data_IF_507620646426
#
_entry.id   IF_507620646426
#
_cell.length_a   1.000
_cell.length_b   1.000
_cell.length_c   1.000
_cell.angle_alpha   90.00
_cell.angle_beta   90.00
_cell.angle_gamma   90.00
#
_symmetry.space_group_name_H-M   'P 1'
#
loop_
_entity.id
_entity.type
_entity.pdbx_description
1 polymer ?
#
# COMPACT_ATOMS: atom_id res chain seq x y z
N UNK A 1 -7.58 21.61 0.74
CA UNK A 1 -7.55 20.06 0.95
C UNK A 1 -7.17 20.18 2.28
N UNK A 2 -6.23 21.10 2.90
CA UNK A 2 -6.07 20.99 4.69
C UNK A 2 -7.31 21.49 4.59
N UNK A 3 -7.88 20.43 5.81
CA UNK A 3 -8.86 20.18 7.10
C UNK A 3 -9.79 19.21 6.41
N UNK A 4 -9.27 18.76 5.29
CA UNK A 4 -10.70 16.91 4.59
C UNK A 4 -10.00 15.76 5.16
N UNK A 5 -8.83 15.94 5.68
CA UNK A 5 -7.88 15.11 5.91
C UNK A 5 -7.82 14.30 7.42
N UNK A 6 -8.43 12.90 7.85
CA UNK A 6 -7.54 12.54 9.50
C UNK A 6 -6.15 11.51 8.84
N UNK A 7 -4.82 12.26 9.38
CA UNK A 7 -4.16 11.80 9.43
C UNK A 7 -3.65 10.65 10.39
N UNK A 8 -3.38 9.55 10.76
CA UNK A 8 -2.94 8.58 11.97
C UNK A 8 -0.94 8.40 11.79
N UNK A 9 -0.57 8.67 12.10
CA UNK A 9 0.69 8.64 11.97
C UNK A 9 1.71 8.67 13.35
N UNK A 10 3.04 7.61 13.45
CA UNK A 10 3.54 7.62 14.97
C UNK A 10 4.03 9.05 15.03
N UNK A 11 4.23 9.44 16.29
CA UNK A 11 4.99 11.38 16.34
C UNK A 11 6.16 11.41 16.08
N UNK A 12 6.12 12.62 15.75
CA UNK A 12 7.10 12.91 14.66
C UNK A 12 8.38 13.08 15.63
N UNK A 13 9.54 12.47 15.57
CA UNK A 13 10.78 12.66 16.25
C UNK A 13 10.97 14.29 16.89
N UNK A 14 10.96 14.55 17.76
CA UNK A 14 11.02 16.02 18.07
C UNK A 14 13.00 16.66 18.01
N UNK A 15 13.93 15.36 17.47
CA UNK A 15 14.99 16.07 17.29
C UNK A 15 15.07 15.58 15.28
N UNK A 16 15.74 16.73 14.91
CA UNK A 16 16.00 16.32 13.24
C UNK A 16 16.31 14.81 13.24
N UNK A 17 17.80 14.12 13.84
CA UNK A 17 17.68 13.37 13.89
C UNK A 17 17.16 12.11 14.36
N UNK A 18 16.13 12.29 14.68
CA UNK A 18 15.35 11.25 15.62
C UNK A 18 14.43 10.48 14.43
N UNK A 19 14.96 9.40 14.53
CA UNK A 19 13.77 7.69 13.90
C UNK A 19 12.90 7.90 14.54
N UNK A 20 11.39 7.38 13.47
CA UNK A 20 10.37 6.89 14.63
C UNK A 20 10.41 5.70 14.72
N UNK A 21 10.16 5.69 16.42
CA UNK A 21 10.42 4.66 17.21
C UNK A 21 9.94 2.95 16.65
N UNK A 22 9.04 3.06 15.65
CA UNK A 22 8.30 1.83 15.65
C UNK A 22 7.97 1.95 14.22
N UNK A 23 8.27 2.49 13.56
CA UNK A 23 7.81 2.88 12.06
C UNK A 23 6.31 1.97 11.13
N UNK A 24 5.52 2.40 12.32
CA UNK A 24 4.33 2.53 11.74
C UNK A 24 3.89 2.67 10.43
N UNK A 25 4.88 3.59 9.85
CA UNK A 25 4.06 4.41 8.82
C UNK A 25 2.77 5.34 8.78
N UNK A 26 1.93 5.76 8.02
CA UNK A 26 0.88 6.62 8.04
C UNK A 26 -0.49 5.87 7.33
N UNK A 27 -1.58 6.52 8.01
CA UNK A 27 -2.84 6.20 6.93
C UNK A 27 -3.30 7.89 6.96
N UNK A 28 -4.08 8.10 6.05
CA UNK A 28 -4.62 9.13 5.59
C UNK A 28 -6.06 8.72 5.23
N UNK A 29 -7.05 9.29 5.62
CA UNK A 29 -8.73 9.16 5.92
C UNK A 29 -9.11 10.56 5.26
N UNK A 30 -9.83 10.56 4.00
CA UNK A 30 -10.24 11.31 3.35
C UNK A 30 -12.37 11.46 3.89
N UNK A 31 -12.28 12.25 4.58
CA UNK A 31 -13.92 13.07 4.62
C UNK A 31 -14.81 12.97 3.15
N UNK A 32 -14.02 13.82 2.22
CA UNK A 32 -14.69 13.74 0.99
C UNK A 32 -13.57 13.31 0.01
N UNK A 33 -14.47 12.29 -0.20
CA UNK A 33 -14.06 11.29 -1.49
C UNK A 33 -14.85 11.19 -2.64
N UNK A 34 -14.22 11.26 -3.91
CA UNK A 34 -14.94 11.23 -5.04
C UNK A 34 -15.46 9.74 -5.39
N UNK A 35 -14.60 9.30 -5.12
CA UNK A 35 -14.37 8.29 -5.92
C UNK A 35 -14.11 6.96 -4.27
N UNK A 36 -14.88 5.68 -4.09
CA UNK A 36 -14.38 4.69 -3.05
C UNK A 36 -13.07 3.57 -3.86
N UNK A 37 -11.96 4.43 -3.81
CA UNK A 37 -10.86 4.01 -3.86
C UNK A 37 -9.87 3.87 -2.28
N UNK A 38 -9.14 3.16 -2.70
CA UNK A 38 -8.68 2.98 -1.16
C UNK A 38 -7.25 2.27 -1.79
N UNK A 39 -6.10 3.35 -1.30
CA UNK A 39 -4.90 2.28 -2.18
C UNK A 39 -3.70 2.21 -0.84
N UNK A 40 -2.94 1.91 -0.88
CA UNK A 40 -1.60 1.30 -0.24
C UNK A 40 -0.86 0.73 -0.46
N UNK A 41 0.62 1.47 -0.06
CA UNK A 41 2.13 0.85 -0.54
C UNK A 41 2.84 0.37 0.39
N UNK A 42 3.59 -0.53 -0.11
CA UNK A 42 4.03 -1.54 1.31
C UNK A 42 5.46 -1.23 1.57
N UNK A 43 6.28 -0.65 0.15
CA UNK A 43 8.00 -0.51 -0.12
C UNK A 43 8.09 0.69 0.18
N UNK A 44 8.06 1.55 0.69
CA UNK A 44 8.66 3.13 0.66
C UNK A 44 9.91 3.15 0.29
N UNK A 45 10.83 2.17 0.17
CA UNK A 45 12.29 2.43 -0.02
C UNK A 45 12.88 1.62 -0.95
N UNK A 46 12.48 0.65 -1.09
CA UNK A 46 12.94 -0.62 -2.20
C UNK A 46 12.46 -0.49 -3.45
N UNK A 47 11.30 0.66 -3.67
CA UNK A 47 10.18 0.38 -4.74
C UNK A 47 10.39 1.24 -5.55
N UNK A 48 11.37 2.14 -5.57
CA UNK A 48 11.55 3.61 -6.36
C UNK A 48 10.63 4.67 -5.96
N UNK A 49 9.85 5.24 -6.59
CA UNK A 49 8.90 6.61 -5.89
C UNK A 49 7.32 6.01 -5.47
N UNK A 50 7.34 4.80 -5.68
CA UNK A 50 5.84 4.37 -5.67
C UNK A 50 4.94 4.80 -4.14
N UNK A 51 5.50 5.06 -3.36
CA UNK A 51 4.80 5.98 -2.35
C UNK A 51 4.05 7.50 -2.46
N UNK A 52 5.56 7.85 -3.44
CA UNK A 52 4.80 9.41 -3.49
C UNK A 52 3.76 9.21 -5.06
N UNK A 53 4.28 8.45 -5.79
CA UNK A 53 3.37 7.88 -7.10
C UNK A 53 1.63 7.65 -6.04
N UNK A 54 1.41 6.78 -5.52
CA UNK A 54 0.23 6.09 -4.86
C UNK A 54 -0.18 7.55 -3.58
N UNK A 55 0.36 8.46 -3.13
CA UNK A 55 0.62 9.73 -2.99
C UNK A 55 -0.39 10.55 -3.62
N UNK A 56 -0.26 10.80 -4.77
CA UNK A 56 -0.49 12.08 -6.14
C UNK A 56 -1.72 10.87 -6.73
N UNK A 57 -1.88 9.71 -6.97
CA UNK A 57 -3.20 9.20 -7.36
C UNK A 57 -3.92 9.28 -6.45
N UNK A 58 -3.90 9.34 -5.21
CA UNK A 58 -5.14 9.56 -3.99
C UNK A 58 -5.80 10.62 -3.77
N UNK A 59 -4.79 12.07 -4.22
CA UNK A 59 -5.31 13.30 -4.07
C UNK A 59 -6.22 13.48 -5.72
N UNK A 60 -5.41 13.31 -6.65
CA UNK A 60 -5.91 13.18 -7.94
C UNK A 60 -7.37 12.57 -8.16
N UNK A 61 -7.80 11.39 -7.27
CA UNK A 61 -8.80 10.99 -7.90
C UNK A 61 -10.33 10.71 -6.80
N UNK A 62 -9.41 11.61 -5.63
CA UNK A 62 -10.04 11.99 -4.52
C UNK A 62 -10.52 10.95 -3.85
N UNK A 63 -9.43 10.07 -3.69
CA UNK A 63 -9.66 8.42 -2.88
C UNK A 63 -9.65 8.84 -1.81
N UNK A 64 -10.34 7.76 -0.92
CA UNK A 64 -11.16 7.28 0.55
C UNK A 64 -9.97 7.63 1.51
N UNK A 65 -8.94 6.70 0.88
CA UNK A 65 -7.97 6.23 1.74
C UNK A 65 -6.37 5.71 1.21
N UNK A 66 -5.89 6.18 1.61
CA UNK A 66 -4.48 6.00 1.28
C UNK A 66 -3.63 5.81 3.09
N UNK A 67 -3.06 4.02 2.73
CA UNK A 67 -1.70 3.55 3.57
C UNK A 67 -0.51 3.23 2.91
N UNK A 68 0.40 3.58 4.12
CA UNK A 68 1.83 3.66 3.70
C UNK A 68 2.54 3.42 4.47
N UNK A 69 3.55 2.59 4.68
CA UNK A 69 4.10 1.13 5.20
C UNK A 69 5.49 2.11 6.06
N UNK A 70 5.70 2.27 7.29
CA UNK A 70 6.91 2.75 7.44
C UNK A 70 8.45 2.38 7.84
N UNK A 71 8.24 1.05 7.73
CA UNK A 71 9.26 0.03 7.74
C UNK A 71 10.09 -0.04 6.48
N UNK A 72 11.31 0.02 6.48
CA UNK A 72 12.37 -0.69 5.12
C UNK A 72 11.91 -1.85 5.33
N UNK A 73 11.34 -2.84 3.93
CA UNK A 73 11.26 -4.30 4.31
C UNK A 73 12.79 -5.04 4.26
N UNK A 74 13.89 -4.01 4.66
CA UNK A 74 15.08 -4.95 4.93
C UNK A 74 15.63 -4.70 6.49
N UNK A 75 14.57 -3.56 7.46
CA UNK A 75 14.62 -3.15 8.99
C UNK A 75 14.99 -4.17 9.76
N UNK A 76 15.36 -5.37 9.63
CA UNK A 76 15.20 -6.49 10.54
C UNK A 76 16.69 -7.22 10.40
N UNK A 77 17.53 -6.48 11.33
CA UNK A 77 19.09 -7.74 11.83
C UNK A 77 18.92 -8.90 11.78
N UNK A 78 19.48 -9.87 11.28
CA UNK A 78 19.40 -10.97 11.99
C UNK A 78 19.40 -12.28 10.55
N UNK A 79 18.44 -11.50 9.80
CA UNK A 79 17.58 -12.39 8.38
C UNK A 79 16.38 -13.37 8.78
N UNK A 80 15.86 -12.54 9.93
CA UNK A 80 14.39 -12.86 10.82
C UNK A 80 13.05 -12.86 9.44
N UNK A 81 12.46 -14.28 9.77
CA UNK A 81 11.38 -14.35 8.85
C UNK A 81 10.10 -14.31 9.26
N UNK A 82 9.30 -14.08 8.59
CA UNK A 82 8.05 -14.05 8.84
C UNK A 82 7.22 -15.60 8.94
N UNK A 83 6.04 -16.01 9.22
CA UNK A 83 5.01 -17.11 9.52
C UNK A 83 4.47 -17.30 8.07
N UNK A 84 4.16 -15.95 7.63
CA UNK A 84 3.09 -15.89 6.26
C UNK A 84 4.19 -16.13 4.90
N UNK A 85 4.59 -15.57 4.85
CA UNK A 85 5.88 -16.05 3.79
C UNK A 85 7.42 -16.25 4.16
N UNK A 86 7.87 -17.28 4.59
CA UNK A 86 9.20 -17.70 5.31
C UNK A 86 10.16 -17.32 4.46
N UNK A 87 10.30 -16.58 2.98
CA UNK A 87 11.42 -16.67 1.96
C UNK A 87 11.61 -14.75 2.41
N UNK A 88 10.65 -14.05 2.76
CA UNK A 88 10.85 -12.73 2.87
C UNK A 88 10.84 -12.34 4.48
N UNK A 89 11.71 -11.10 4.71
CA UNK A 89 11.98 -10.41 5.86
C UNK A 89 11.24 -9.75 6.39
N UNK A 90 11.51 -10.53 8.29
CA UNK A 90 10.10 -9.94 8.86
C UNK A 90 9.48 -8.17 8.57
N UNK A 91 10.53 -7.70 8.49
CA UNK A 91 9.69 -6.10 8.19
C UNK A 91 9.24 -6.03 6.67
N UNK A 92 9.10 -7.21 5.77
CA UNK A 92 8.71 -6.94 4.91
C UNK A 92 6.69 -6.94 4.45
N UNK A 93 6.49 -6.00 4.95
CA UNK A 93 4.95 -5.50 4.96
C UNK A 93 3.76 -6.04 3.84
N UNK A 94 4.68 -5.89 3.14
CA UNK A 94 3.76 -6.94 1.68
C UNK A 94 3.26 -8.26 1.99
N UNK A 95 4.90 -8.60 2.58
CA UNK A 95 4.37 -10.42 2.74
C UNK A 95 4.37 -11.00 3.98
N UNK A 96 4.17 -9.41 5.23
CA UNK A 96 3.85 -10.13 6.31
C UNK A 96 2.39 -9.54 7.12
N UNK A 97 2.18 -10.45 7.78
CA UNK A 97 0.23 -9.81 8.16
C UNK A 97 0.61 -9.75 10.16
N UNK A 98 1.82 -9.51 10.65
CA UNK A 98 1.60 -8.95 11.59
C UNK A 98 2.28 -7.21 11.71
N UNK A 99 2.23 -7.08 10.65
CA UNK A 99 2.25 -5.34 10.62
C UNK A 99 1.51 -4.81 11.01
N UNK A 100 1.52 -3.36 11.14
CA UNK A 100 1.07 -2.33 11.28
C UNK A 100 0.05 -1.69 10.28
N UNK A 101 0.89 -1.92 9.31
CA UNK A 101 0.59 -2.01 7.66
C UNK A 101 -0.75 -2.45 7.72
N UNK A 102 -0.64 -4.06 7.55
CA UNK A 102 -1.58 -4.71 7.47
C UNK A 102 -2.70 -4.35 8.48
N UNK A 103 -2.62 -4.49 9.60
CA UNK A 103 -3.59 -3.81 10.30
C UNK A 103 -4.07 -2.97 10.26
N UNK A 104 -3.84 -1.56 9.96
CA UNK A 104 -4.76 -0.60 8.94
C UNK A 104 -5.46 -0.97 7.81
N UNK A 105 -4.83 -1.93 6.79
CA UNK A 105 -5.70 -2.18 5.63
C UNK A 105 -7.03 -3.00 5.79
N UNK A 106 -6.43 -3.84 6.71
CA UNK A 106 -8.04 -4.37 7.71
C UNK A 106 -9.14 -4.13 8.24
N UNK A 107 -8.27 -3.03 8.88
CA UNK A 107 -9.43 -1.95 10.07
C UNK A 107 -10.16 -1.53 8.80
N UNK A 108 -9.62 -0.87 7.69
CA UNK A 108 -10.28 0.02 6.44
C UNK A 108 -11.06 -1.12 5.89
N UNK A 109 -10.71 -1.96 5.35
CA UNK A 109 -11.72 -3.09 4.79
C UNK A 109 -13.04 -3.55 5.86
N UNK A 110 -12.51 -3.65 6.96
CA UNK A 110 -13.82 -4.16 7.39
C UNK A 110 -14.93 -2.83 8.11
N UNK A 111 -13.99 -1.67 8.39
CA UNK A 111 -15.44 -1.00 8.22
C UNK A 111 -16.42 -0.50 6.29
N UNK A 112 -15.51 -0.91 5.59
CA UNK A 112 -16.13 -0.78 4.58
C UNK A 112 -16.82 -1.42 4.15
N UNK A 113 -16.64 -3.20 4.01
CA UNK A 113 -17.48 -4.30 4.00
C UNK A 113 -18.65 -4.22 5.18
N UNK A 114 -19.01 -3.93 6.31
CA UNK A 114 -19.29 -3.97 6.98
C UNK A 114 -20.40 -2.86 6.94
N UNK A 115 -20.11 -1.68 5.96
CA UNK A 115 -21.09 -0.87 5.57
C UNK A 115 -22.48 -1.00 4.92
N UNK A 116 -23.11 -1.09 5.15
CA UNK A 116 -24.16 -1.81 4.65
C UNK A 116 -24.66 -1.10 3.18
N UNK A 117 -24.59 0.09 3.02
CA UNK A 117 -24.44 1.14 1.83
C UNK A 117 -23.80 0.70 0.86
N UNK A 118 -22.65 -0.39 0.71
CA UNK A 118 -22.34 -0.61 -0.16
C UNK A 118 -22.39 0.04 -1.43
N UNK A 119 -20.91 0.93 -1.50
CA UNK A 119 -20.35 1.23 -2.95
C UNK A 119 -19.20 0.53 -2.91
N UNK A 120 -19.00 0.14 -4.00
CA UNK A 120 -17.94 -0.55 -4.46
C UNK A 120 -16.78 -0.19 -4.80
N UNK A 121 -16.48 -0.27 -3.36
CA UNK A 121 -14.98 -0.05 -2.83
C UNK A 121 -14.27 -0.95 -3.45
N UNK A 122 -12.87 -0.43 -4.24
CA UNK A 122 -11.53 -0.98 -4.67
C UNK A 122 -10.91 -0.95 -4.18
N UNK A 123 -9.60 -1.69 -3.56
CA UNK A 123 -8.14 -1.33 -2.87
C UNK A 123 -6.91 -1.55 -3.99
N UNK A 124 -6.27 -0.73 -4.26
CA UNK A 124 -5.51 -0.76 -5.13
C UNK A 124 -3.80 -0.90 -4.22
N UNK A 125 -3.39 -1.78 -3.91
CA UNK A 125 -1.48 -1.85 -3.36
C UNK A 125 -0.96 -1.66 -4.44
N UNK A 126 0.11 -0.71 -4.35
CA UNK A 126 1.07 -0.24 -5.10
C UNK A 126 2.17 -0.80 -5.09
N UNK A 127 3.04 -1.52 -5.96
CA UNK A 127 4.25 -2.43 -5.73
C UNK A 127 5.19 -1.62 -7.14
N UNK A 128 5.92 -1.23 -6.89
CA UNK A 128 7.27 -0.80 -7.71
C UNK A 128 8.05 -1.93 -8.45
N UNK A 129 7.86 -2.13 -9.86
CA UNK A 129 9.01 -3.25 -10.40
C UNK A 129 10.73 -2.71 -10.03
N UNK A 130 11.18 -3.59 -9.08
CA UNK A 130 12.63 -3.10 -9.08
C UNK A 130 13.38 -3.17 -10.67
N UNK A 131 14.34 -2.21 -10.62
CA UNK A 131 14.97 -1.35 -12.20
C UNK A 131 15.05 -2.55 -12.72
N UNK A 132 16.06 -3.46 -12.06
CA UNK A 132 16.89 -4.08 -13.30
C UNK A 132 15.62 -5.48 -13.51
N UNK A 133 14.55 -5.71 -13.05
CA UNK A 133 13.29 -6.91 -13.45
C UNK A 133 12.10 -6.83 -14.24
N UNK A 134 11.97 -5.71 -14.95
CA UNK A 134 10.67 -5.36 -15.57
C UNK A 134 10.60 -4.00 -16.50
N UNK A 135 12.16 -3.33 -17.03
CA UNK A 135 12.01 -2.61 -17.99
C UNK A 135 11.36 -2.37 -18.97
N UNK A 136 10.81 -3.26 -19.67
CA UNK A 136 9.62 -3.31 -20.79
C UNK A 136 8.65 -2.66 -20.36
N UNK A 137 8.04 -2.78 -19.01
CA UNK A 137 6.72 -2.85 -18.58
C UNK A 137 6.94 -1.85 -17.81
N UNK A 138 5.66 -0.86 -18.13
CA UNK A 138 5.38 0.80 -17.27
C UNK A 138 4.55 0.74 -16.18
N UNK A 139 3.79 -0.41 -16.27
CA UNK A 139 2.48 -0.80 -15.34
C UNK A 139 2.15 -1.86 -15.66
N UNK A 140 1.84 -2.69 -14.50
CA UNK A 140 1.65 -3.93 -14.45
C UNK A 140 0.03 -3.87 -13.38
N UNK A 141 -0.87 -4.48 -13.91
CA UNK A 141 -1.97 -4.48 -13.25
C UNK A 141 -2.38 -6.34 -12.39
N UNK A 142 -2.45 -6.56 -11.37
CA UNK A 142 -2.52 -7.71 -10.55
C UNK A 142 -3.75 -7.92 -10.06
N UNK A 143 -4.56 -8.79 -10.31
CA UNK A 143 -5.77 -8.88 -9.06
C UNK A 143 -5.88 -9.97 -7.68
N UNK A 144 -4.20 -9.75 -7.74
CA UNK A 144 -3.89 -10.67 -6.31
C UNK A 144 -4.33 -12.06 -6.24
N UNK A 145 -4.65 -12.54 -7.41
CA UNK A 145 -5.08 -13.88 -7.32
C UNK A 145 -3.86 -14.90 -7.79
N UNK A 146 -3.30 -16.51 -7.74
CA UNK A 146 -2.45 -16.81 -8.57
C UNK A 146 -2.90 -16.73 -9.80
N UNK A 147 -2.17 -17.41 -10.89
CA UNK A 147 -2.54 -17.39 -12.49
C UNK A 147 -3.65 -17.81 -12.71
N UNK A 148 -4.87 -18.05 -12.18
CA UNK A 148 -6.00 -18.46 -12.16
C UNK A 148 -6.57 -17.25 -12.72
N UNK A 149 -6.62 -16.19 -12.59
CA UNK A 149 -6.97 -14.68 -13.03
C UNK A 149 -7.16 -14.25 -14.83
N UNK A 150 -8.38 -14.61 -15.40
CA UNK A 150 -8.12 -13.89 -16.69
C UNK A 150 -7.49 -12.55 -17.12
N UNK A 151 -7.78 -11.93 -16.06
CA UNK A 151 -6.75 -10.98 -16.05
C UNK A 151 -5.06 -11.16 -16.89
N UNK A 152 -4.74 -12.10 -16.17
CA UNK A 152 -3.31 -12.98 -17.25
C UNK A 152 -3.05 -13.49 -18.35
N UNK A 153 -4.39 -13.55 -18.61
CA UNK A 153 -4.38 -14.42 -19.95
C UNK A 153 -4.84 -13.43 -21.23
N UNK A 154 -5.32 -12.38 -20.61
CA UNK A 154 -6.27 -11.63 -22.37
C UNK A 154 -5.67 -10.57 -22.11
N UNK A 155 -4.88 -10.29 -23.12
CA UNK A 155 -3.90 -9.44 -23.86
C UNK A 155 -4.85 -8.22 -24.33
N UNK A 156 -5.75 -8.59 -24.09
CA UNK A 156 -6.77 -7.17 -24.64
C UNK A 156 -7.48 -6.36 -23.30
N UNK A 157 -7.36 -7.00 -22.39
CA UNK A 157 -7.63 -6.21 -20.82
C UNK A 157 -7.09 -4.71 -21.17
N UNK A 158 -7.77 -3.57 -20.86
CA UNK A 158 -7.11 -2.36 -20.33
C UNK A 158 -6.01 -2.35 -19.70
N UNK A 159 -6.10 -3.62 -18.90
CA UNK A 159 -4.84 -4.21 -17.41
C UNK A 159 -3.49 -4.11 -17.94
N UNK A 160 -3.64 -4.84 -19.36
CA UNK A 160 -2.45 -5.03 -20.07
C UNK A 160 -2.05 -4.67 -21.24
N UNK A 161 -2.50 -3.41 -21.23
CA UNK A 161 -2.45 -2.44 -22.44
C UNK A 161 -1.41 -1.13 -21.86
N UNK A 162 -1.32 -1.22 -20.70
CA UNK A 162 -0.34 -0.01 -20.28
C UNK A 162 0.93 -0.29 -19.84
#
# INVERSE_FOLDING_TARGET
LQDNFCVIHELIPHTSNGSFKRYWGYVVISDRFARTLHHSAAHFQSDGDVCNEAAALFERTAARSLVIAGASRFAVIGNETNKCQKKTSLADAAHNNETMFQTFNEAIYEVVTNNKSKSNSTFIQWHGMAETSCSKVKVFVSVGANNASNVYRDGNLTANRV
#
